data_IF_691519661944
#
_entry.id   IF_691519661944
#
_cell.length_a   1.000
_cell.length_b   1.000
_cell.length_c   1.000
_cell.angle_alpha   90.00
_cell.angle_beta   90.00
_cell.angle_gamma   90.00
#
_symmetry.space_group_name_H-M   'P 1'
#
loop_
_entity.id
_entity.type
_entity.pdbx_description
1 polymer ?
#
# COMPACT_ATOMS: atom_id res chain seq x y z
N UNK A 1 4.66 -23.90 -3.11
CA UNK A 1 4.28 -22.52 -4.02
C UNK A 1 3.54 -21.65 -2.65
N UNK A 2 4.29 -20.50 -2.94
CA UNK A 2 3.78 -19.19 -1.78
C UNK A 2 2.64 -18.34 -2.43
N UNK A 3 1.61 -18.67 -1.45
CA UNK A 3 0.88 -17.84 -2.00
C UNK A 3 0.51 -16.22 -1.71
N UNK A 4 -0.13 -15.31 -2.08
CA UNK A 4 -0.69 -13.68 -2.30
C UNK A 4 -0.15 -13.60 -0.42
N UNK A 5 -1.12 -14.38 -0.34
CA UNK A 5 -1.73 -14.35 1.41
C UNK A 5 -0.40 -14.66 1.78
N UNK A 6 0.42 -15.68 2.17
CA UNK A 6 1.14 -16.32 2.56
C UNK A 6 2.14 -14.99 2.83
N UNK A 7 2.31 -14.63 1.34
CA UNK A 7 3.44 -13.58 1.33
C UNK A 7 3.11 -12.50 2.36
N UNK A 8 1.66 -11.81 1.79
CA UNK A 8 1.25 -10.63 2.69
C UNK A 8 1.84 -10.68 4.80
N UNK A 9 1.56 -12.18 4.62
CA UNK A 9 1.55 -12.56 6.25
C UNK A 9 2.53 -12.46 6.29
N UNK A 10 3.84 -13.03 5.63
CA UNK A 10 5.62 -13.03 6.07
C UNK A 10 5.79 -11.69 6.06
N UNK A 11 5.84 -10.57 5.18
CA UNK A 11 5.66 -9.22 5.04
C UNK A 11 5.47 -8.57 5.89
N UNK A 12 4.00 -9.04 6.27
CA UNK A 12 3.41 -8.24 7.70
C UNK A 12 2.70 -6.51 7.11
N UNK A 13 3.39 -5.97 5.92
CA UNK A 13 2.78 -4.74 5.43
C UNK A 13 3.72 -4.82 3.67
N UNK A 14 2.79 -4.57 2.90
CA UNK A 14 3.36 -4.83 1.26
C UNK A 14 2.15 -3.99 0.59
N UNK A 15 3.43 -3.29 -0.21
CA UNK A 15 2.66 -2.31 -1.33
C UNK A 15 2.29 -3.14 -2.40
N UNK A 16 1.17 -2.24 -3.20
CA UNK A 16 0.93 -3.22 -4.55
C UNK A 16 1.59 -3.67 -5.43
N UNK A 17 2.39 -2.51 -5.69
CA UNK A 17 3.75 -2.53 -6.83
C UNK A 17 4.59 -3.81 -6.17
N UNK A 18 4.83 -3.75 -4.54
CA UNK A 18 5.78 -4.86 -4.06
C UNK A 18 5.37 -6.42 -4.99
N UNK A 19 3.99 -6.18 -4.48
CA UNK A 19 2.82 -7.99 -4.55
C UNK A 19 3.21 -8.08 -6.27
N UNK A 20 3.04 -7.37 -6.53
CA UNK A 20 2.73 -7.22 -7.97
C UNK A 20 4.30 -7.89 -9.01
N UNK A 21 5.36 -6.60 -8.63
CA UNK A 21 6.41 -7.30 -9.01
C UNK A 21 7.09 -8.55 -8.36
N UNK A 22 6.38 -9.20 -7.07
CA UNK A 22 6.88 -10.33 -6.61
C UNK A 22 6.30 -11.65 -7.92
N UNK A 23 5.08 -11.59 -7.80
CA UNK A 23 4.20 -12.30 -8.39
C UNK A 23 4.25 -11.92 -9.98
N UNK A 24 5.17 -11.04 -10.58
CA UNK A 24 5.03 -11.00 -12.42
C UNK A 24 3.41 -10.76 -12.47
N UNK A 25 2.77 -9.78 -12.07
CA UNK A 25 1.57 -9.81 -12.07
C UNK A 25 1.30 -8.26 -12.61
N UNK A 26 0.29 -7.69 -13.56
CA UNK A 26 0.21 -6.50 -13.37
C UNK A 26 -0.56 -5.82 -12.11
N UNK A 27 -0.65 -4.75 -11.64
CA UNK A 27 -0.92 -4.13 -10.60
C UNK A 27 -2.39 -4.00 -10.36
N UNK A 28 -3.22 -3.84 -11.67
CA UNK A 28 -4.77 -4.51 -12.03
C UNK A 28 -5.37 -5.90 -11.44
N UNK A 29 -4.22 -6.74 -11.46
CA UNK A 29 -4.58 -7.96 -11.75
C UNK A 29 -4.57 -8.46 -10.03
N UNK A 30 -3.38 -7.43 -9.72
CA UNK A 30 -2.88 -7.96 -8.16
C UNK A 30 -4.28 -7.46 -7.25
N UNK A 31 -4.51 -6.40 -7.61
CA UNK A 31 -5.21 -5.73 -7.08
C UNK A 31 -6.57 -5.95 -6.46
N UNK A 32 -7.16 -6.73 -7.86
CA UNK A 32 -8.37 -7.60 -7.68
C UNK A 32 -7.86 -8.45 -6.78
N UNK A 33 -7.12 -9.33 -7.12
CA UNK A 33 -6.73 -10.68 -5.76
C UNK A 33 -6.73 -9.88 -4.35
N UNK A 34 -6.10 -8.82 -4.19
CA UNK A 34 -5.92 -8.56 -2.87
C UNK A 34 -7.24 -7.73 -2.31
N UNK A 35 -8.43 -7.50 -3.06
CA UNK A 35 -9.47 -6.92 -3.25
C UNK A 35 -10.35 -8.16 -2.66
N UNK A 36 -9.96 -9.37 -3.61
CA UNK A 36 -11.04 -10.92 -2.91
C UNK A 36 -10.32 -11.22 -1.67
N UNK A 37 -9.13 -10.99 -1.05
CA UNK A 37 -8.52 -11.32 0.25
C UNK A 37 -9.26 -9.66 1.28
N UNK A 38 -9.48 -8.93 0.84
CA UNK A 38 -9.92 -7.73 2.26
C UNK A 38 -11.82 -7.78 2.36
N UNK A 39 -12.71 -8.31 0.82
CA UNK A 39 -14.13 -9.03 0.98
C UNK A 39 -13.87 -9.95 2.05
N UNK A 40 -12.61 -10.87 1.93
CA UNK A 40 -12.71 -11.75 2.80
C UNK A 40 -11.95 -11.65 4.28
N UNK A 41 -11.48 -10.80 5.03
CA UNK A 41 -11.44 -9.80 5.91
C UNK A 41 -9.93 -10.38 6.35
N UNK A 42 -9.41 -11.21 5.59
CA UNK A 42 -7.59 -11.71 5.66
C UNK A 42 -6.69 -10.28 5.45
N UNK A 43 -7.17 -9.28 5.01
CA UNK A 43 -5.73 -8.21 4.53
C UNK A 43 -6.99 -6.88 4.51
N UNK A 44 -5.99 -6.09 5.04
CA UNK A 44 -6.33 -4.81 5.02
C UNK A 44 -5.80 -3.73 4.76
N UNK A 45 -6.81 -3.27 3.97
CA UNK A 45 -6.09 -2.08 3.24
C UNK A 45 -6.02 -0.49 4.00
N UNK A 46 -4.87 0.04 3.85
CA UNK A 46 -4.46 1.07 4.66
C UNK A 46 -4.26 2.18 3.81
N UNK A 47 -5.02 3.03 4.20
CA UNK A 47 -4.49 4.46 3.10
C UNK A 47 -3.84 5.45 4.08
N UNK A 48 -2.58 5.26 4.29
CA UNK A 48 -1.76 6.65 4.81
C UNK A 48 -2.30 7.78 4.15
N UNK A 49 -3.07 8.57 4.38
CA UNK A 49 -3.58 9.77 3.97
C UNK A 49 -2.18 11.01 5.41
N UNK A 50 -0.50 10.37 4.90
CA UNK A 50 0.06 11.13 5.88
C UNK A 50 -0.24 12.28 4.91
N UNK A 51 -1.22 13.33 5.72
CA UNK A 51 -1.30 14.62 5.16
C UNK A 51 -0.19 15.35 6.51
N UNK A 52 1.04 15.33 6.31
CA UNK A 52 1.85 16.15 6.97
C UNK A 52 1.54 17.39 6.86
N UNK A 53 0.75 17.88 8.10
CA UNK A 53 0.41 19.34 8.03
C UNK A 53 1.83 19.85 7.59
N UNK A 54 2.09 20.53 6.75
CA UNK A 54 2.85 21.29 6.65
C UNK A 54 3.00 22.90 7.23
N UNK A 55 3.45 23.10 8.69
CA UNK A 55 3.17 23.51 9.56
C UNK A 55 3.85 24.87 9.03
N UNK A 56 3.02 25.80 8.37
CA UNK A 56 3.81 26.59 7.64
C UNK A 56 4.39 28.41 8.14
N UNK A 57 5.29 28.01 8.74
CA UNK A 57 5.77 28.92 9.24
C UNK A 57 7.81 29.36 9.35
N UNK A 58 7.85 28.01 8.45
CA UNK A 58 9.57 27.79 7.83
C UNK A 58 9.75 26.95 6.54
N UNK A 59 8.93 26.85 5.70
CA UNK A 59 9.30 26.65 4.40
C UNK A 59 9.63 27.85 3.85
N UNK A 60 10.84 28.28 2.95
CA UNK A 60 10.63 29.29 2.17
C UNK A 60 11.34 28.92 0.44
N UNK A 61 11.02 27.51 0.76
CA UNK A 61 11.86 27.28 -0.82
C UNK A 61 11.80 25.57 -1.28
N UNK A 62 10.13 24.71 -0.68
CA UNK A 62 10.49 23.76 -1.55
C UNK A 62 8.85 23.58 -2.24
N UNK A 63 8.66 23.85 -3.21
CA UNK A 63 6.93 23.74 -4.24
C UNK A 63 6.59 22.64 -4.37
N UNK A 64 7.20 21.66 -3.76
CA UNK A 64 5.96 20.21 -3.62
C UNK A 64 5.81 19.81 -2.33
N UNK A 65 4.79 20.62 -1.08
CA UNK A 65 4.57 19.17 -0.44
C UNK A 65 3.32 18.48 -1.20
N UNK A 66 4.51 17.30 -2.09
CA UNK A 66 3.51 15.87 -2.27
C UNK A 66 2.69 15.27 -1.31
N UNK A 67 1.49 15.22 -1.49
CA UNK A 67 0.33 14.56 -1.13
C UNK A 67 0.20 12.93 -1.44
N UNK A 68 1.64 12.38 -1.38
CA UNK A 68 1.59 10.95 -1.87
C UNK A 68 0.94 10.55 -1.08
N UNK A 69 -0.47 10.16 -1.37
CA UNK A 69 -1.49 8.64 -0.57
C UNK A 69 -0.50 7.61 -0.93
N UNK A 70 -0.08 7.45 0.16
CA UNK A 70 0.50 5.68 0.58
C UNK A 70 -0.52 4.98 0.48
N UNK A 71 -0.71 3.26 -0.12
CA UNK A 71 -1.50 2.47 0.11
C UNK A 71 -0.83 1.52 0.52
N UNK A 72 -1.00 1.19 1.28
CA UNK A 72 -0.41 -0.13 1.93
C UNK A 72 -1.16 -1.15 2.30
N UNK A 73 -0.88 -2.63 2.29
CA UNK A 73 -1.50 -3.70 2.29
C UNK A 73 -1.22 -4.80 3.46
N UNK A 74 -1.77 -4.36 4.51
CA UNK A 74 -1.51 -5.12 5.99
C UNK A 74 -2.32 -6.38 6.03
N UNK A 75 -1.33 -7.29 6.83
CA UNK A 75 -2.26 -8.65 7.08
C UNK A 75 -3.23 -7.81 8.49
N UNK A 76 -4.11 -8.66 8.29
CA UNK A 76 -4.64 -8.35 9.46
C UNK A 76 -5.80 -8.95 10.62
#
# INVERSE_FOLDING_TARGET
MTSIRDYVQLKGRASLQDIARHFRLPESATEQMLRFWIKKGMIKLIVQNQSVPCQADKCHSCSSCNLTNHIEYTWG
#
